data_IF_399635662973
#
_entry.id   IF_399635662973
#
_cell.length_a   1.000
_cell.length_b   1.000
_cell.length_c   1.000
_cell.angle_alpha   90.00
_cell.angle_beta   90.00
_cell.angle_gamma   90.00
#
_symmetry.space_group_name_H-M   'P 1'
#
loop_
_entity.id
_entity.type
_entity.pdbx_description
1 polymer ?
#
# COMPACT_ATOMS: atom_id res chain seq x y z
N UNK A 1 66.90 18.42 -48.42
CA UNK A 1 66.22 18.78 -49.64
C UNK A 1 65.17 17.85 -49.27
N UNK A 2 63.95 18.03 -49.29
CA UNK A 2 62.62 17.00 -49.07
C UNK A 2 62.14 16.01 -47.71
N UNK A 3 61.25 16.30 -47.84
CA UNK A 3 59.72 17.30 -47.65
C UNK A 3 59.17 17.02 -46.08
N UNK A 4 58.36 17.89 -45.51
CA UNK A 4 57.39 17.24 -44.98
C UNK A 4 56.14 17.17 -45.31
N UNK A 5 55.36 16.24 -45.32
CA UNK A 5 54.05 16.16 -45.83
C UNK A 5 53.12 15.32 -44.50
N UNK A 6 52.03 15.37 -43.82
CA UNK A 6 51.13 14.85 -43.46
C UNK A 6 50.52 13.63 -43.76
N UNK A 7 49.76 12.99 -42.73
CA UNK A 7 48.93 11.65 -42.97
C UNK A 7 48.10 12.29 -41.47
N UNK A 8 46.76 12.50 -41.81
CA UNK A 8 46.06 12.48 -40.63
C UNK A 8 45.13 10.78 -40.78
N UNK A 9 44.32 11.16 -39.04
CA UNK A 9 43.51 9.94 -39.07
C UNK A 9 43.50 8.80 -38.31
N UNK A 10 42.94 9.03 -37.21
CA UNK A 10 42.19 7.70 -36.07
C UNK A 10 41.59 8.39 -35.16
N UNK A 11 40.42 8.58 -35.45
CA UNK A 11 39.36 7.42 -34.39
C UNK A 11 38.85 8.14 -32.99
N UNK A 12 37.68 8.56 -32.78
CA UNK A 12 36.91 8.22 -31.42
C UNK A 12 35.62 8.69 -31.84
N UNK A 13 34.60 7.73 -32.25
CA UNK A 13 33.50 7.92 -32.29
C UNK A 13 32.89 8.26 -30.52
N UNK A 14 32.37 9.08 -30.58
CA UNK A 14 31.49 9.14 -28.97
C UNK A 14 30.48 8.31 -29.55
N UNK A 15 30.10 7.28 -29.32
CA UNK A 15 28.80 6.57 -29.24
C UNK A 15 27.81 7.18 -28.35
N UNK A 16 27.03 7.57 -28.50
CA UNK A 16 26.04 8.55 -27.21
C UNK A 16 24.85 7.45 -26.85
N UNK A 17 25.18 6.89 -25.50
CA UNK A 17 24.14 6.09 -25.20
C UNK A 17 22.90 6.67 -24.31
N UNK A 18 22.04 7.27 -24.93
CA UNK A 18 20.91 7.90 -24.47
C UNK A 18 19.91 6.56 -23.92
N UNK A 19 20.52 6.75 -23.17
CA UNK A 19 19.18 5.70 -22.25
C UNK A 19 17.42 6.22 -22.09
N UNK A 20 17.26 6.21 -23.03
CA UNK A 20 15.45 6.32 -22.63
C UNK A 20 14.95 5.89 -21.43
N UNK A 21 14.82 6.62 -20.58
CA UNK A 21 13.75 6.56 -19.40
C UNK A 21 12.60 6.57 -19.74
N UNK A 22 11.92 5.43 -20.22
CA UNK A 22 11.28 5.30 -20.06
C UNK A 22 10.06 5.80 -18.86
N UNK A 23 8.92 6.57 -18.26
CA UNK A 23 8.49 7.19 -17.30
C UNK A 23 8.10 5.58 -17.33
N UNK A 24 7.78 5.27 -16.15
CA UNK A 24 6.82 4.29 -15.28
C UNK A 24 5.55 4.57 -15.05
N UNK A 25 4.48 4.79 -16.13
CA UNK A 25 3.45 5.12 -15.92
C UNK A 25 2.28 4.50 -14.63
N UNK A 26 2.13 5.73 -14.10
CA UNK A 26 1.15 4.73 -13.02
C UNK A 26 -0.38 4.13 -13.74
N UNK A 27 0.10 2.50 -13.30
CA UNK A 27 -1.18 1.48 -13.57
C UNK A 27 -2.40 2.25 -12.87
N UNK A 28 -3.41 3.45 -13.96
CA UNK A 28 -4.58 3.54 -13.98
C UNK A 28 -5.41 1.98 -13.60
N UNK A 29 -6.25 1.64 -12.91
CA UNK A 29 -6.82 0.74 -12.67
C UNK A 29 -8.48 1.15 -12.98
N UNK A 30 -9.12 0.26 -13.65
CA UNK A 30 -10.89 0.33 -14.33
C UNK A 30 -11.46 0.04 -13.61
N UNK A 31 -12.82 0.29 -13.11
CA UNK A 31 -13.67 -0.62 -12.36
C UNK A 31 -14.27 -2.01 -13.54
N UNK A 32 -14.45 -3.36 -13.35
CA UNK A 32 -15.15 -3.80 -13.76
C UNK A 32 -16.22 -4.85 -13.59
N UNK A 33 -17.25 -4.99 -13.79
CA UNK A 33 -18.51 -6.15 -13.23
C UNK A 33 -18.40 -7.40 -13.48
N UNK A 34 -18.59 -7.94 -12.02
CA UNK A 34 -18.15 -9.39 -12.24
C UNK A 34 -19.40 -10.15 -12.62
N UNK A 35 -19.54 -11.12 -13.15
CA UNK A 35 -20.38 -11.99 -13.38
C UNK A 35 -21.65 -12.55 -11.80
N UNK A 36 -22.70 -12.99 -11.70
CA UNK A 36 -22.94 -13.67 -10.49
C UNK A 36 -22.33 -14.50 -10.41
N UNK A 37 -21.87 -15.63 -10.98
CA UNK A 37 -21.06 -16.58 -10.80
C UNK A 37 -19.60 -16.40 -10.67
N UNK A 38 -18.53 -15.36 -10.80
CA UNK A 38 -17.62 -14.98 -10.53
C UNK A 38 -17.48 -14.48 -9.04
N UNK A 39 -18.58 -13.57 -8.62
CA UNK A 39 -18.69 -12.96 -7.60
C UNK A 39 -18.93 -14.31 -6.33
N UNK A 40 -20.20 -15.03 -6.76
CA UNK A 40 -20.19 -16.06 -6.16
C UNK A 40 -18.87 -16.81 -6.02
N UNK A 41 -18.22 -17.11 -6.65
CA UNK A 41 -16.80 -17.95 -6.47
C UNK A 41 -16.08 -17.18 -5.04
N UNK A 42 -15.63 -15.53 -5.67
CA UNK A 42 -14.86 -15.31 -5.24
C UNK A 42 -15.29 -14.91 -3.55
N UNK A 43 -16.59 -14.82 -3.20
CA UNK A 43 -17.35 -14.54 -1.61
C UNK A 43 -17.25 -16.22 -1.06
N UNK A 44 -17.45 -16.89 -1.67
CA UNK A 44 -17.15 -18.61 -1.10
C UNK A 44 -15.87 -18.51 -1.00
N UNK A 45 -14.89 -18.45 -1.85
CA UNK A 45 -13.74 -19.01 -1.76
C UNK A 45 -12.85 -17.95 -0.42
N UNK A 46 -13.23 -16.77 -0.35
CA UNK A 46 -12.25 -15.75 0.66
C UNK A 46 -13.33 -15.73 2.34
N UNK A 47 -14.53 -15.75 1.55
CA UNK A 47 -15.30 -15.15 2.95
C UNK A 47 -16.23 -16.37 3.77
N UNK A 48 -16.70 -17.29 2.68
CA UNK A 48 -17.53 -18.69 2.91
C UNK A 48 -16.78 -19.68 3.58
N UNK A 49 -15.62 -20.00 2.94
CA UNK A 49 -14.85 -21.92 3.19
C UNK A 49 -14.50 -21.28 4.28
N UNK A 50 -13.65 -19.98 4.65
CA UNK A 50 -12.98 -19.69 6.13
C UNK A 50 -13.18 -18.78 7.13
N UNK A 51 -14.29 -18.39 6.74
CA UNK A 51 -15.01 -17.72 7.62
C UNK A 51 -16.88 -18.29 8.19
N UNK A 52 -17.60 -18.78 7.02
CA UNK A 52 -18.85 -18.96 7.16
C UNK A 52 -19.59 -17.81 7.23
N UNK A 53 -19.11 -16.45 6.41
CA UNK A 53 -19.96 -15.44 6.32
C UNK A 53 -19.75 -14.63 4.62
N UNK A 54 -20.35 -13.91 4.72
CA UNK A 54 -21.03 -13.41 3.16
C UNK A 54 -20.01 -11.98 3.02
N UNK A 55 -19.99 -12.09 1.71
CA UNK A 55 -19.24 -10.76 1.71
C UNK A 55 -20.06 -9.46 1.46
N UNK A 56 -19.39 -8.31 2.42
CA UNK A 56 -19.56 -7.07 2.84
C UNK A 56 -19.31 -6.58 1.52
N UNK A 57 -18.50 -6.63 0.48
CA UNK A 57 -18.27 -5.83 -0.71
C UNK A 57 -17.03 -6.26 -1.38
N UNK A 58 -17.19 -6.55 -3.10
CA UNK A 58 -16.55 -7.33 -3.56
C UNK A 58 -16.11 -5.81 -4.85
N UNK A 59 -15.40 -5.82 -5.00
CA UNK A 59 -14.55 -4.74 -6.62
C UNK A 59 -13.61 -5.51 -7.17
N UNK A 60 -14.06 -5.58 -8.43
CA UNK A 60 -13.08 -5.41 -9.28
C UNK A 60 -12.40 -4.49 -10.41
N UNK A 61 -11.23 -5.00 -10.56
CA UNK A 61 -10.38 -4.14 -11.80
C UNK A 61 -9.95 -4.37 -12.50
N UNK A 62 -9.58 -4.17 -13.59
CA UNK A 62 -8.72 -4.41 -14.77
C UNK A 62 -7.28 -2.98 -15.04
N UNK A 63 -6.83 -3.24 -15.54
CA UNK A 63 -5.83 -2.81 -15.96
C UNK A 63 -5.82 -2.25 -17.21
N UNK A 64 -6.86 -2.58 -18.30
CA UNK A 64 -7.20 -1.13 -19.53
C UNK A 64 -8.22 -1.09 -19.72
N UNK A 65 -8.06 0.09 -20.13
CA UNK A 65 -9.40 1.22 -20.12
C UNK A 65 -10.18 -0.08 -21.18
N UNK A 66 -12.08 0.17 -20.70
CA UNK A 66 -13.24 -0.79 -21.22
C UNK A 66 -12.80 -2.55 -21.87
N UNK A 67 -11.44 -2.51 -20.40
CA UNK A 67 -11.72 -4.30 -20.22
C UNK A 67 -12.81 -4.89 -20.32
N UNK A 68 -13.65 -5.83 -20.20
CA UNK A 68 -14.87 -6.52 -20.04
C UNK A 68 -14.29 -7.86 -19.05
N UNK A 69 -13.33 -7.90 -19.10
CA UNK A 69 -12.44 -9.12 -17.60
C UNK A 69 -11.52 -8.26 -16.81
N UNK A 70 -12.13 -8.64 -15.65
CA UNK A 70 -11.40 -7.92 -14.23
C UNK A 70 -9.80 -9.18 -14.19
N UNK A 71 -8.62 -8.41 -13.89
CA UNK A 71 -7.43 -8.51 -13.68
C UNK A 71 -7.41 -9.24 -12.35
N UNK A 72 -7.90 -8.27 -11.10
CA UNK A 72 -7.77 -8.61 -9.77
C UNK A 72 -9.23 -8.22 -9.27
N UNK A 73 -9.19 -8.46 -8.19
CA UNK A 73 -10.54 -8.58 -7.36
C UNK A 73 -10.03 -7.95 -5.42
N UNK A 74 -10.58 -7.20 -5.25
CA UNK A 74 -10.63 -7.23 -3.65
C UNK A 74 -11.87 -7.48 -2.79
N UNK A 75 -12.04 -8.45 -1.94
CA UNK A 75 -12.75 -9.17 -1.34
C UNK A 75 -13.16 -8.97 -0.26
N UNK A 76 -14.21 -7.81 0.39
CA UNK A 76 -13.86 -7.53 2.02
C UNK A 76 -15.65 -8.64 2.64
N UNK A 77 -15.03 -9.56 3.65
CA UNK A 77 -16.31 -9.88 4.28
C UNK A 77 -16.83 -9.01 5.45
N UNK A 78 -17.90 -9.55 5.18
CA UNK A 78 -19.06 -9.24 6.80
C UNK A 78 -18.31 -9.35 8.25
N UNK A 79 -18.44 -8.12 8.80
CA UNK A 79 -17.45 -8.16 10.34
C UNK A 79 -18.02 -9.01 10.96
N UNK A 80 -17.20 -10.31 11.66
CA UNK A 80 -17.85 -11.41 12.45
C UNK A 80 -17.32 -10.99 13.67
N UNK A 81 -16.01 -10.60 13.66
CA UNK A 81 -14.84 -9.98 14.78
C UNK A 81 -15.35 -8.15 15.18
N UNK A 82 -14.85 -7.90 16.35
CA UNK A 82 -15.00 -6.13 16.56
C UNK A 82 -13.55 -6.66 17.97
N UNK A 83 -13.30 -5.03 17.92
CA UNK A 83 -12.28 -4.95 18.72
C UNK A 83 -12.40 -3.68 19.22
N UNK A 84 -13.06 -3.12 20.85
CA UNK A 84 -14.00 -1.78 21.36
C UNK A 84 -14.79 -1.44 20.41
N UNK A 85 -15.36 -2.69 20.64
CA UNK A 85 -17.21 -2.15 19.49
C UNK A 85 -17.04 -2.00 18.47
N UNK A 86 -15.78 -1.41 17.93
CA UNK A 86 -15.48 -1.47 16.23
C UNK A 86 -15.49 -2.70 15.37
N UNK A 87 -16.13 -2.59 14.25
CA UNK A 87 -16.42 -3.80 13.42
C UNK A 87 -14.67 -4.26 12.91
N UNK A 88 -14.37 -5.50 12.90
CA UNK A 88 -13.35 -5.79 11.95
C UNK A 88 -13.50 -6.52 10.84
N UNK A 89 -12.80 -6.13 9.80
CA UNK A 89 -13.58 -6.96 8.94
C UNK A 89 -11.78 -7.79 8.32
N UNK A 90 -12.24 -9.03 7.18
CA UNK A 90 -10.99 -9.70 6.91
C UNK A 90 -11.40 -9.15 5.09
N UNK A 91 -9.93 -9.28 4.48
CA UNK A 91 -9.80 -8.68 3.45
C UNK A 91 -9.31 -9.55 2.86
N UNK A 92 -9.06 -9.82 1.43
CA UNK A 92 -8.50 -10.69 0.32
C UNK A 92 -8.10 -10.11 -0.97
N UNK A 93 -6.62 -9.46 -1.61
CA UNK A 93 -6.56 -9.31 -2.91
C UNK A 93 -6.61 -10.49 -3.76
N UNK A 94 -6.99 -10.73 -4.62
CA UNK A 94 -7.35 -11.59 -6.01
C UNK A 94 -6.74 -11.75 -7.20
N UNK A 95 -5.97 -11.69 -7.53
CA UNK A 95 -5.67 -12.29 -9.04
C UNK A 95 -6.17 -12.99 -9.53
N UNK A 96 -6.38 -12.84 -10.93
CA UNK A 96 -6.98 -13.60 -12.10
C UNK A 96 -5.68 -14.28 -13.27
N UNK A 97 -5.45 -15.35 -13.05
CA UNK A 97 -4.67 -15.78 -13.97
C UNK A 97 -5.19 -16.63 -15.18
N UNK A 98 -4.87 -17.02 -16.17
CA UNK A 98 -5.55 -18.28 -17.02
C UNK A 98 -7.29 -18.18 -17.00
N UNK A 99 -7.61 -16.97 -16.56
CA UNK A 99 -9.20 -17.18 -16.12
C UNK A 99 -9.85 -17.52 -15.07
N UNK A 100 -8.60 -18.21 -14.02
CA UNK A 100 -8.72 -18.37 -12.94
C UNK A 100 -8.75 -17.47 -12.08
N UNK A 101 -9.53 -17.52 -10.81
CA UNK A 101 -9.28 -16.42 -9.74
C UNK A 101 -8.21 -17.56 -8.38
N UNK A 102 -7.42 -16.55 -7.88
CA UNK A 102 -6.29 -17.03 -6.83
C UNK A 102 -6.15 -15.78 -5.88
N UNK A 103 -6.33 -16.18 -4.89
CA UNK A 103 -6.66 -15.09 -3.57
C UNK A 103 -5.63 -15.65 -2.42
N UNK A 104 -5.10 -13.97 -2.03
CA UNK A 104 -3.73 -13.97 -1.21
C UNK A 104 -4.52 -14.39 0.55
N UNK A 105 -3.93 -14.90 1.13
CA UNK A 105 -4.98 -14.96 2.36
C UNK A 105 -5.26 -13.88 2.99
N UNK A 106 -6.84 -14.11 3.67
CA UNK A 106 -7.41 -12.43 4.41
C UNK A 106 -6.86 -12.21 4.94
N UNK A 107 -6.62 -10.61 5.36
CA UNK A 107 -6.05 -9.81 6.21
C UNK A 107 -6.58 -9.04 6.91
N UNK A 108 -6.50 -8.69 8.39
CA UNK A 108 -7.34 -8.12 9.24
C UNK A 108 -7.38 -6.47 8.38
N UNK A 109 -8.63 -6.06 8.47
CA UNK A 109 -8.39 -4.68 8.20
C UNK A 109 -9.91 -3.72 9.52
N UNK A 110 -8.80 -2.57 9.95
CA UNK A 110 -9.49 -1.74 10.93
C UNK A 110 -10.41 -0.27 10.09
N UNK A 111 -11.10 -0.27 10.34
CA UNK A 111 -11.61 1.04 10.19
C UNK A 111 -11.39 2.29 11.58
N UNK A 112 -10.41 3.23 10.77
CA UNK A 112 -10.08 4.06 12.06
C UNK A 112 -10.60 5.37 11.60
N UNK A 113 -11.46 6.38 12.82
CA UNK A 113 -11.13 8.17 12.06
C UNK A 113 -9.87 8.26 12.44
N UNK A 114 -9.95 8.98 11.06
CA UNK A 114 -8.60 10.22 11.07
C UNK A 114 -8.91 11.52 11.08
N UNK A 115 -8.33 12.52 10.55
CA UNK A 115 -8.47 13.87 10.48
C UNK A 115 -9.37 13.84 9.22
N UNK A 116 -9.32 13.28 8.11
CA UNK A 116 -9.27 13.25 6.68
C UNK A 116 -10.61 12.29 6.87
N UNK A 117 -11.60 11.92 7.73
CA UNK A 117 -12.40 10.86 7.17
C UNK A 117 -12.27 9.29 8.37
N UNK A 118 -12.58 8.17 7.24
CA UNK A 118 -12.26 6.90 7.93
C UNK A 118 -11.12 6.66 7.17
N UNK A 119 -10.15 5.86 7.43
CA UNK A 119 -8.82 5.11 7.32
C UNK A 119 -8.99 3.75 7.44
N UNK A 120 -8.97 3.12 6.57
CA UNK A 120 -8.47 2.08 6.52
C UNK A 120 -7.69 1.76 6.93
N UNK A 121 -7.20 0.18 7.69
CA UNK A 121 -5.76 0.33 8.29
C UNK A 121 -5.44 -1.31 8.50
N UNK A 122 -4.52 -2.52 8.09
CA UNK A 122 -4.23 -3.39 7.78
C UNK A 122 -3.29 -3.38 8.85
N UNK A 123 -3.32 -4.17 10.22
CA UNK A 123 -1.85 -3.60 10.83
C UNK A 123 -1.17 -4.99 10.90
N UNK A 124 -1.21 -5.82 10.24
CA UNK A 124 -0.21 -6.99 9.70
C UNK A 124 0.17 -7.44 11.23
N UNK A 125 1.40 -7.68 11.34
CA UNK A 125 1.93 -8.59 12.61
C UNK A 125 1.54 -7.80 13.92
N UNK A 126 0.91 -6.08 13.56
CA UNK A 126 0.31 -5.89 15.03
C UNK A 126 -0.84 -6.31 15.77
N UNK A 127 -1.26 -5.78 16.92
CA UNK A 127 -2.14 -5.99 17.22
C UNK A 127 -3.32 -4.78 16.76
N UNK A 128 -4.49 -4.85 16.71
CA UNK A 128 -5.65 -3.95 16.73
C UNK A 128 -5.25 -2.52 17.71
N UNK A 129 -5.16 -2.74 18.74
CA UNK A 129 -4.52 -1.71 19.56
C UNK A 129 -3.38 -1.11 19.50
N UNK A 130 -1.82 -1.59 19.17
CA UNK A 130 -0.77 -0.81 18.53
C UNK A 130 -1.15 -0.24 17.54
N UNK A 131 -1.77 -0.90 16.26
CA UNK A 131 -1.87 -0.09 14.90
C UNK A 131 -2.76 1.01 15.32
N UNK A 132 -3.68 1.50 16.34
CA UNK A 132 -4.95 2.10 16.29
C UNK A 132 -3.59 3.25 17.38
N UNK A 133 -3.19 2.98 18.31
CA UNK A 133 -2.28 4.09 19.29
C UNK A 133 -1.20 4.60 17.99
N UNK A 134 -0.80 3.98 16.62
CA UNK A 134 0.26 4.67 16.47
C UNK A 134 -0.07 5.36 15.73
N UNK A 135 -1.41 4.88 14.80
CA UNK A 135 -2.15 5.88 13.90
C UNK A 135 -2.47 7.15 14.45
N UNK A 136 -3.44 6.97 16.05
CA UNK A 136 -3.81 8.31 16.33
C UNK A 136 -2.61 9.08 16.75
N UNK A 137 -1.86 8.36 16.94
CA UNK A 137 0.14 9.41 17.39
C UNK A 137 0.37 10.24 16.19
N UNK A 138 0.26 9.42 15.22
CA UNK A 138 0.48 10.12 13.93
C UNK A 138 -0.22 11.20 13.52
N UNK A 139 -1.66 11.05 13.37
CA UNK A 139 -2.68 12.25 13.30
C UNK A 139 -2.50 13.56 14.24
N UNK A 140 -1.34 13.32 15.34
CA UNK A 140 -1.26 14.48 15.68
C UNK A 140 -0.41 15.90 15.66
N UNK A 141 0.25 14.74 14.74
CA UNK A 141 1.68 15.55 14.14
C UNK A 141 1.28 17.17 13.18
N UNK A 142 0.06 16.74 12.73
CA UNK A 142 -0.15 17.40 11.27
C UNK A 142 1.12 17.49 9.99
N UNK A 143 2.37 17.89 10.48
CA UNK A 143 3.02 17.70 9.50
C UNK A 143 4.61 17.19 10.52
N UNK A 144 5.56 16.60 9.31
CA UNK A 144 6.71 16.24 9.68
C UNK A 144 7.83 16.39 8.20
N UNK A 145 8.66 17.28 8.70
CA UNK A 145 9.72 17.92 7.57
C UNK A 145 9.27 18.34 6.68
N UNK A 146 8.13 19.37 6.67
CA UNK A 146 7.31 19.61 5.62
C UNK A 146 6.36 18.88 4.65
N UNK A 147 6.10 17.76 4.92
CA UNK A 147 5.25 16.75 4.26
C UNK A 147 3.86 16.89 5.24
N UNK A 148 2.88 16.65 4.68
CA UNK A 148 1.95 16.70 5.35
C UNK A 148 1.29 15.18 5.97
N UNK A 149 0.93 14.90 7.07
CA UNK A 149 0.39 13.68 7.65
C UNK A 149 -1.04 13.21 6.67
N UNK A 150 -1.50 14.06 7.46
CA UNK A 150 -3.16 14.19 7.09
C UNK A 150 -3.13 13.60 5.11
N UNK A 151 -2.10 14.10 4.44
CA UNK A 151 -2.20 13.98 2.83
C UNK A 151 -1.44 12.16 2.70
N UNK A 152 -0.74 11.91 3.75
CA UNK A 152 -0.16 10.64 3.96
C UNK A 152 -1.47 9.57 4.55
N UNK A 153 -2.38 10.17 4.75
CA UNK A 153 -3.27 8.85 5.63
C UNK A 153 -4.27 9.17 4.63
N UNK A 154 -4.46 9.39 3.50
CA UNK A 154 -5.73 9.25 2.53
C UNK A 154 -6.22 7.85 1.98
N UNK A 155 -5.30 7.30 2.22
CA UNK A 155 -5.38 5.84 1.80
C UNK A 155 -5.58 4.90 2.45
N UNK A 156 -5.65 3.53 1.97
CA UNK A 156 -5.60 2.48 3.06
C UNK A 156 -4.10 2.14 3.26
N UNK A 157 -4.09 2.30 4.56
CA UNK A 157 -2.57 2.10 5.33
C UNK A 157 -2.36 0.67 5.47
N UNK A 158 -1.23 -0.32 5.44
CA UNK A 158 -0.47 -1.36 6.02
C UNK A 158 0.56 -1.16 6.86
N UNK A 159 0.33 -2.04 7.88
CA UNK A 159 1.60 -1.82 9.03
C UNK A 159 1.95 -2.71 9.23
N UNK A 160 3.46 -2.96 10.11
CA UNK A 160 4.24 -4.45 10.26
C UNK A 160 4.73 -3.88 11.79
N UNK A 161 5.45 -4.81 11.92
CA UNK A 161 6.54 -4.39 12.77
C UNK A 161 8.01 -4.29 12.26
N UNK A 162 8.87 -3.60 11.72
CA UNK A 162 10.10 -3.40 11.54
C UNK A 162 11.26 -4.15 11.99
N UNK A 163 11.99 -4.14 12.22
CA UNK A 163 13.50 -4.83 12.04
C UNK A 163 13.75 -4.86 13.60
N UNK A 164 13.08 -3.85 14.42
CA UNK A 164 13.27 -3.43 15.70
C UNK A 164 11.87 -3.70 16.28
N UNK A 165 12.03 -3.98 17.41
CA UNK A 165 10.63 -4.58 18.36
C UNK A 165 10.31 -2.97 18.54
N UNK A 166 10.81 -2.34 18.82
CA UNK A 166 10.20 -0.57 18.80
C UNK A 166 9.96 0.62 17.67
N UNK A 167 9.95 -0.50 16.08
CA UNK A 167 9.82 0.44 15.01
C UNK A 167 8.74 -0.01 14.13
N UNK A 168 7.72 0.34 14.29
CA UNK A 168 6.32 0.16 13.40
C UNK A 168 6.72 0.88 11.85
N UNK A 169 6.01 -0.13 10.76
CA UNK A 169 6.35 0.58 9.38
C UNK A 169 5.17 0.66 8.66
N UNK A 170 4.88 1.94 8.65
CA UNK A 170 3.60 2.15 7.74
C UNK A 170 3.55 2.48 6.21
N UNK A 171 3.22 1.69 5.28
CA UNK A 171 3.14 1.76 4.21
C UNK A 171 1.85 2.08 3.71
N UNK A 172 1.38 3.50 3.41
CA UNK A 172 -0.18 3.72 2.29
C UNK A 172 0.49 3.70 1.03
N UNK A 173 -0.39 4.55 0.10
CA UNK A 173 -0.79 4.12 -1.51
C UNK A 173 1.05 4.69 -1.98
N UNK A 174 1.01 5.81 -1.79
CA UNK A 174 2.28 6.57 -2.00
C UNK A 174 3.09 7.13 -0.74
N UNK A 175 2.97 6.66 0.37
CA UNK A 175 3.94 7.65 1.56
C UNK A 175 4.35 6.08 2.60
N UNK A 176 5.74 6.11 2.65
CA UNK A 176 6.66 5.28 3.74
C UNK A 176 6.45 6.07 5.28
N UNK A 177 6.45 5.73 5.90
CA UNK A 177 6.40 6.26 7.53
C UNK A 177 6.68 5.30 8.16
N UNK A 178 7.72 5.56 8.72
CA UNK A 178 8.50 5.24 10.04
C UNK A 178 8.27 5.60 11.26
N UNK A 179 7.57 4.43 12.33
CA UNK A 179 7.20 5.31 13.88
C UNK A 179 8.11 4.44 14.75
N UNK A 180 9.28 5.29 15.53
CA UNK A 180 9.29 4.51 16.76
C UNK A 180 9.08 4.91 18.12
N UNK A 181 9.00 4.10 18.93
CA UNK A 181 8.39 3.90 20.31
C UNK A 181 9.46 3.80 21.31
N UNK A 182 10.63 3.49 20.78
CA UNK A 182 11.89 3.89 21.95
C UNK A 182 12.33 5.49 21.81
N UNK A 183 12.51 6.00 23.42
CA UNK A 183 13.07 7.37 23.24
C UNK A 183 14.09 7.20 24.76
N UNK A 184 15.03 7.53 24.16
CA UNK A 184 16.18 7.68 25.67
C UNK A 184 15.68 8.46 26.75
N UNK A 185 14.66 9.53 26.25
CA UNK A 185 14.85 10.73 26.85
C UNK A 185 13.14 10.99 27.27
N UNK A 186 11.93 10.67 27.35
CA UNK A 186 10.99 10.98 26.90
C UNK A 186 10.37 12.44 27.88
N UNK A 187 10.49 13.51 27.13
CA UNK A 187 10.21 15.05 27.54
C UNK A 187 8.68 15.36 26.41
N UNK A 188 7.89 16.60 26.95
CA UNK A 188 6.88 16.65 26.06
C UNK A 188 7.19 17.18 25.44
N UNK A 189 8.51 17.68 24.48
CA UNK A 189 8.96 17.86 23.39
C UNK A 189 9.33 16.34 22.08
N UNK A 190 9.93 15.53 23.45
CA UNK A 190 10.25 14.30 23.19
C UNK A 190 9.42 13.04 23.10
N UNK A 191 8.38 13.10 22.97
CA UNK A 191 7.24 11.48 23.17
C UNK A 191 7.04 10.83 22.11
N UNK A 192 7.18 9.62 22.68
CA UNK A 192 6.73 8.40 22.09
C UNK A 192 5.35 8.03 21.82
N UNK A 193 4.61 7.47 21.08
CA UNK A 193 5.98 7.14 19.53
C UNK A 193 6.28 8.23 18.76
N UNK A 194 6.80 8.07 17.79
CA UNK A 194 7.32 9.15 17.00
C UNK A 194 8.01 8.72 15.85
N UNK A 195 7.29 10.05 14.65
CA UNK A 195 7.90 9.76 13.43
C UNK A 195 9.54 9.68 13.40
N UNK A 196 10.14 8.96 12.55
CA UNK A 196 11.62 9.12 12.33
C UNK A 196 12.05 8.87 11.11
N UNK A 197 10.85 8.88 10.22
CA UNK A 197 11.42 8.87 8.55
C UNK A 197 9.74 9.00 8.07
N UNK A 198 9.72 9.47 6.92
CA UNK A 198 8.56 9.72 6.05
C UNK A 198 9.12 9.85 4.72
N UNK A 199 8.49 9.31 4.07
CA UNK A 199 8.81 9.52 2.13
C UNK A 199 7.46 9.01 1.32
N UNK A 200 7.27 10.22 0.12
CA UNK A 200 6.42 9.84 -0.99
C UNK A 200 7.16 8.92 -1.92
N UNK A 201 6.70 7.89 -2.18
CA UNK A 201 7.19 6.94 -3.13
C UNK A 201 6.26 7.44 -4.58
N UNK A 202 7.40 7.60 -5.11
CA UNK A 202 7.46 7.71 -6.42
C UNK A 202 6.64 6.74 -7.37
#
# INVERSE_FOLDING_TARGET
>A
MLVKTIQRYIFFCLAALGGTILPAAAADSYAVALSRAERANLEQSVCGSQFGVAAAEITAYALLPHAEVANFADVSCRPHTQWQGQPLYWVAQCGRDQGRWSCAPPELEMQLHSSTGLLRVRPGTLTPSRAAQAISRLSSYGYFEGKSISAALESTCNMGMGKTADLIEISCRHWAIHISYWCPQSSRTNACPRIIYMEKLQ
#
